data_IF_456096548180
#
_entry.id   IF_456096548180
#
_cell.length_a   1.000
_cell.length_b   1.000
_cell.length_c   1.000
_cell.angle_alpha   90.00
_cell.angle_beta   90.00
_cell.angle_gamma   90.00
#
_symmetry.space_group_name_H-M   'P 1'
#
loop_
_entity.id
_entity.type
_entity.pdbx_description
1 polymer ?
#
# COMPACT_ATOMS: atom_id res chain seq x y z
N UNK A 1 -1.38 -21.77 -5.58
CA UNK A 1 -1.59 -21.37 -4.89
C UNK A 1 -1.91 -19.80 -3.88
N UNK A 2 -0.87 -19.11 -3.94
CA UNK A 2 -0.79 -17.76 -3.17
C UNK A 2 -1.66 -17.03 -4.07
N UNK A 3 -2.49 -16.73 -5.20
CA UNK A 3 -2.68 -16.38 -6.18
C UNK A 3 -4.43 -16.50 -5.78
N UNK A 4 -4.84 -18.10 -5.39
CA UNK A 4 -6.17 -18.26 -5.08
C UNK A 4 -6.31 -17.85 -3.48
N UNK A 5 -5.76 -17.90 -2.37
CA UNK A 5 -5.17 -17.39 -0.80
C UNK A 5 -5.74 -15.83 -1.43
N UNK A 6 -5.14 -14.98 -1.72
CA UNK A 6 -5.31 -13.49 -2.35
C UNK A 6 -6.78 -13.69 -2.62
N UNK A 7 -7.27 -14.08 -3.45
CA UNK A 7 -8.54 -13.80 -4.24
C UNK A 7 -9.64 -14.35 -3.07
N UNK A 8 -9.60 -15.47 -2.09
CA UNK A 8 -10.58 -15.46 -1.39
C UNK A 8 -10.49 -14.58 -0.25
N UNK A 9 -9.09 -14.17 0.16
CA UNK A 9 -9.01 -13.21 1.34
C UNK A 9 -9.49 -11.93 1.05
N UNK A 10 -9.66 -11.72 -0.44
CA UNK A 10 -9.83 -9.76 -0.85
C UNK A 10 -11.58 -10.13 -0.73
N UNK A 11 -12.14 -11.95 -0.96
CA UNK A 11 -13.73 -11.52 -1.05
C UNK A 11 -14.38 -11.37 0.35
N UNK A 12 -13.29 -12.52 1.21
CA UNK A 12 -13.72 -12.20 2.44
C UNK A 12 -13.09 -10.70 3.20
N UNK A 13 -12.90 -9.99 3.36
CA UNK A 13 -12.38 -8.73 3.55
C UNK A 13 -13.28 -7.81 3.14
N UNK A 14 -13.81 -7.61 1.65
CA UNK A 14 -14.59 -7.34 0.95
C UNK A 14 -15.73 -7.27 1.79
N UNK A 15 -16.34 -8.35 1.97
CA UNK A 15 -17.86 -8.85 2.44
C UNK A 15 -17.78 -8.10 4.01
N UNK A 16 -16.83 -8.24 4.75
CA UNK A 16 -16.55 -7.96 6.32
C UNK A 16 -16.40 -6.41 6.41
N UNK A 17 -15.82 -5.68 5.46
CA UNK A 17 -15.59 -4.60 5.38
C UNK A 17 -16.38 -3.48 4.44
N UNK A 18 -17.41 -4.06 3.93
CA UNK A 18 -18.35 -3.52 2.95
C UNK A 18 -19.54 -2.22 3.54
N UNK A 19 -20.06 -2.60 4.48
CA UNK A 19 -20.76 -1.91 5.08
C UNK A 19 -19.66 -0.17 5.59
N UNK A 20 -18.62 -0.36 6.79
CA UNK A 20 -17.73 0.34 6.68
C UNK A 20 -16.64 1.25 5.12
N UNK A 21 -16.55 0.10 3.95
CA UNK A 21 -15.99 0.58 2.92
C UNK A 21 -16.81 2.15 2.36
N UNK A 22 -18.34 1.50 2.45
CA UNK A 22 -19.59 2.41 2.04
C UNK A 22 -19.57 4.05 3.07
N UNK A 23 -19.68 3.65 4.46
CA UNK A 23 -19.21 4.85 5.34
C UNK A 23 -18.44 5.88 4.44
N UNK A 24 -16.63 5.30 4.76
CA UNK A 24 -15.75 6.07 4.13
C UNK A 24 -15.84 6.63 2.95
N UNK A 25 -16.71 5.70 2.11
CA UNK A 25 -16.25 6.64 0.93
C UNK A 25 -17.48 7.67 1.03
N UNK A 26 -18.60 7.58 1.68
CA UNK A 26 -19.44 8.90 2.34
C UNK A 26 -18.72 9.79 2.78
N UNK A 27 -18.17 9.54 3.71
CA UNK A 27 -16.85 10.71 4.92
C UNK A 27 -16.52 11.35 3.61
N UNK A 28 -15.56 10.94 2.77
CA UNK A 28 -14.70 11.39 1.86
C UNK A 28 -15.57 12.22 0.95
N UNK A 29 -16.31 12.03 0.17
CA UNK A 29 -17.37 12.98 -0.83
C UNK A 29 -17.90 13.83 0.11
N UNK A 30 -17.93 13.96 1.45
CA UNK A 30 -18.54 14.67 2.30
C UNK A 30 -17.52 15.62 2.60
N UNK A 31 -16.27 15.57 2.67
CA UNK A 31 -15.54 16.16 3.39
C UNK A 31 -14.08 16.90 2.34
N UNK A 32 -14.61 16.01 0.71
CA UNK A 32 -13.13 16.41 -0.34
C UNK A 32 -13.68 17.09 -0.82
N UNK A 33 -13.89 17.84 -2.02
CA UNK A 33 -13.92 18.11 -3.40
C UNK A 33 -13.42 17.58 -4.41
N UNK A 34 -13.96 16.69 -5.25
CA UNK A 34 -13.86 16.11 -6.47
C UNK A 34 -13.94 14.39 -6.07
N UNK A 35 -13.37 13.32 -6.49
CA UNK A 35 -13.44 12.04 -6.75
C UNK A 35 -12.73 11.75 -5.58
N UNK A 36 -14.49 10.48 -5.00
CA UNK A 36 -13.73 9.41 -3.79
C UNK A 36 -12.45 8.67 -3.98
N UNK A 37 -12.16 8.21 -5.00
CA UNK A 37 -10.84 7.43 -5.41
C UNK A 37 -9.76 8.65 -5.60
N UNK A 38 -8.34 8.07 -5.76
CA UNK A 38 -7.11 9.05 -6.41
C UNK A 38 -6.88 7.41 -6.37
N UNK A 39 -6.55 7.56 -7.90
CA UNK A 39 -5.69 6.49 -8.58
C UNK A 39 -4.21 7.35 -8.79
N UNK A 40 -3.17 6.13 -8.23
CA UNK A 40 -1.52 6.38 -8.06
C UNK A 40 -1.50 5.71 -9.14
N UNK A 41 -0.21 6.43 -10.06
CA UNK A 41 0.61 5.20 -10.94
C UNK A 41 1.56 4.48 -10.39
N UNK A 42 1.79 2.97 -10.08
CA UNK A 42 2.54 2.60 -9.46
C UNK A 42 3.33 1.91 -9.90
N UNK A 43 4.47 1.29 -9.93
CA UNK A 43 5.15 0.39 -10.61
C UNK A 43 5.29 -1.62 -10.03
N UNK A 44 4.34 -1.94 -10.86
CA UNK A 44 4.45 -3.38 -10.40
C UNK A 44 5.35 -4.45 -10.86
N UNK A 45 4.57 -5.65 -11.02
CA UNK A 45 5.37 -7.15 -11.81
C UNK A 45 5.82 -6.47 -13.12
N UNK A 46 7.35 -7.08 -12.81
CA UNK A 46 7.92 -6.54 -14.42
C UNK A 46 7.98 -5.64 -14.69
N UNK A 47 8.39 -4.60 -13.93
CA UNK A 47 8.04 -3.10 -13.83
C UNK A 47 7.24 -2.60 -14.39
N UNK A 48 5.98 -2.81 -15.08
CA UNK A 48 5.47 -2.70 -15.66
C UNK A 48 4.25 -1.66 -14.92
N UNK A 49 3.66 -0.43 -15.23
CA UNK A 49 3.26 0.43 -14.31
C UNK A 49 1.65 -0.18 -14.31
N UNK A 50 1.07 0.67 -13.22
CA UNK A 50 -0.65 0.05 -12.97
C UNK A 50 -1.48 1.07 -12.19
N UNK A 51 -2.57 0.93 -12.54
CA UNK A 51 -3.16 2.09 -11.15
C UNK A 51 -4.00 1.70 -10.52
N UNK A 52 -2.87 2.08 -9.19
CA UNK A 52 -3.78 1.94 -7.78
C UNK A 52 -4.70 2.84 -7.32
N UNK A 53 -5.76 2.08 -6.51
CA UNK A 53 -6.61 3.47 -6.34
C UNK A 53 -6.48 3.10 -4.33
N UNK A 54 -6.86 4.14 -4.04
CA UNK A 54 -6.78 4.83 -2.80
C UNK A 54 -8.05 5.54 -2.21
N UNK A 55 -9.23 5.50 -0.98
CA UNK A 55 -9.55 6.89 -1.07
C UNK A 55 -8.78 8.19 -1.12
N UNK A 56 -9.17 9.07 -1.63
CA UNK A 56 -8.84 10.42 -1.60
C UNK A 56 -8.72 11.35 0.50
N UNK A 57 -7.28 11.51 0.40
CA UNK A 57 -7.15 11.40 1.60
C UNK A 57 -6.53 13.01 1.35
N UNK A 58 -5.69 13.66 0.24
CA UNK A 58 -5.53 15.35 -0.24
C UNK A 58 -5.87 16.19 -0.95
N UNK A 59 -5.85 16.75 -0.79
CA UNK A 59 -6.68 18.14 -1.90
C UNK A 59 -6.25 17.68 -3.05
N UNK A 60 -7.10 18.53 -3.98
CA UNK A 60 -7.17 17.91 -5.64
C UNK A 60 -6.06 18.90 -5.55
N UNK A 61 -5.19 19.62 -5.35
CA UNK A 61 -4.33 20.54 -6.02
C UNK A 61 -2.90 20.09 -5.60
N UNK A 62 -2.99 18.49 -4.70
CA UNK A 62 -1.44 18.28 -3.98
C UNK A 62 -0.74 17.09 -4.98
N UNK A 63 0.46 18.04 -5.03
CA UNK A 63 1.72 17.29 -6.08
C UNK A 63 1.66 15.47 -5.74
N UNK A 64 2.16 14.64 -7.24
CA UNK A 64 1.97 13.22 -6.83
C UNK A 64 3.44 13.42 -6.42
N UNK A 65 3.96 13.25 -5.13
CA UNK A 65 5.37 13.11 -4.91
C UNK A 65 5.23 12.09 -3.94
N UNK A 66 6.17 11.45 -3.39
CA UNK A 66 6.11 11.21 -1.86
C UNK A 66 6.04 11.47 -0.62
N UNK A 67 4.81 11.60 0.02
CA UNK A 67 4.54 12.27 1.43
C UNK A 67 5.75 13.19 1.73
N UNK A 68 7.06 12.01 2.25
CA UNK A 68 8.48 12.94 2.91
C UNK A 68 8.63 13.87 2.16
N UNK A 69 8.50 13.74 0.84
CA UNK A 69 8.82 14.90 -0.26
C UNK A 69 8.08 16.20 -0.15
N UNK A 70 7.01 16.44 0.52
CA UNK A 70 5.89 17.50 0.78
C UNK A 70 6.71 18.00 1.90
N UNK A 71 6.52 19.73 1.65
CA UNK A 71 7.06 20.76 2.22
C UNK A 71 6.01 21.04 3.61
N UNK A 72 4.82 20.72 3.43
CA UNK A 72 4.10 20.15 4.78
C UNK A 72 2.54 19.22 4.12
N UNK A 73 3.17 18.05 4.42
CA UNK A 73 2.26 17.13 4.43
C UNK A 73 0.74 17.26 5.06
N UNK A 74 0.63 17.63 6.18
CA UNK A 74 -0.25 17.74 6.94
C UNK A 74 -1.44 19.11 6.38
N UNK A 75 -0.95 20.28 5.72
CA UNK A 75 -1.97 21.44 4.88
C UNK A 75 -2.13 20.80 4.12
N UNK A 76 -1.93 19.75 3.55
CA UNK A 76 -2.32 19.18 1.91
C UNK A 76 -3.65 17.94 2.52
N UNK A 77 -3.79 17.93 3.80
CA UNK A 77 -5.11 16.60 4.22
C UNK A 77 -6.58 17.59 4.03
N UNK A 78 -6.87 16.57 3.86
CA UNK A 78 -8.57 16.80 3.69
C UNK A 78 -9.29 16.50 5.16
N UNK A 79 -10.15 16.84 5.76
CA UNK A 79 -10.28 17.21 7.06
C UNK A 79 -10.16 15.78 8.17
N UNK A 80 -10.81 14.58 7.06
CA UNK A 80 -10.74 13.07 7.66
C UNK A 80 -9.25 12.73 7.13
N UNK A 81 -8.58 13.21 6.43
CA UNK A 81 -7.50 12.73 5.66
C UNK A 81 -6.45 11.64 6.50
N UNK A 82 -6.20 12.63 7.92
CA UNK A 82 -5.22 12.26 9.00
C UNK A 82 -5.91 10.66 9.69
N UNK A 83 -6.98 10.78 9.70
CA UNK A 83 -7.81 9.90 10.46
C UNK A 83 -7.38 8.63 9.61
N UNK A 84 -7.87 8.53 8.13
CA UNK A 84 -7.77 7.46 7.18
C UNK A 84 -6.30 6.79 6.99
N UNK A 85 -5.46 7.85 6.88
CA UNK A 85 -3.97 7.40 7.11
C UNK A 85 -3.66 6.70 8.27
N UNK A 86 -3.96 6.84 9.19
CA UNK A 86 -3.81 6.37 10.57
C UNK A 86 -3.81 4.80 10.69
N UNK A 87 -5.31 4.77 10.27
CA UNK A 87 -6.42 4.22 10.31
C UNK A 87 -6.28 2.68 9.19
N UNK A 88 -5.49 3.27 8.04
CA UNK A 88 -5.05 2.79 6.91
C UNK A 88 -6.14 2.12 5.87
N UNK A 89 -7.26 3.04 6.20
CA UNK A 89 -8.59 2.61 5.56
C UNK A 89 -8.63 3.21 4.59
N UNK A 90 -7.62 4.03 4.17
CA UNK A 90 -7.54 4.92 2.57
C UNK A 90 -6.99 4.15 2.06
N UNK A 91 -6.72 2.62 2.28
CA UNK A 91 -5.74 1.56 1.11
C UNK A 91 -6.48 0.47 0.92
N UNK A 92 -7.72 0.39 1.47
CA UNK A 92 -9.01 -0.55 1.20
C UNK A 92 -9.70 -0.52 -0.04
N UNK A 93 -9.59 0.62 -0.99
CA UNK A 93 -9.74 0.88 -2.04
C UNK A 93 -8.78 -0.53 -3.11
N UNK A 94 -7.13 -0.91 -2.91
CA UNK A 94 -6.24 -1.55 -3.28
C UNK A 94 -6.95 -2.80 -3.41
N UNK A 95 -7.84 -3.53 -2.48
CA UNK A 95 -8.73 -4.61 -2.85
C UNK A 95 -8.65 -4.61 -4.37
N UNK A 96 -9.37 -3.85 -5.19
CA UNK A 96 -9.22 -3.81 -6.53
C UNK A 96 -8.35 -4.58 -7.26
N UNK A 97 -6.95 -4.40 -7.04
CA UNK A 97 -5.91 -4.29 -7.55
C UNK A 97 -5.53 -5.88 -7.03
N UNK A 98 -5.85 -5.96 -5.83
CA UNK A 98 -6.03 -7.30 -5.55
C UNK A 98 -6.71 -8.12 -6.35
N UNK A 99 -8.09 -8.03 -6.63
CA UNK A 99 -9.11 -8.92 -7.43
C UNK A 99 -8.55 -8.78 -8.90
N UNK A 100 -8.04 -7.86 -9.51
CA UNK A 100 -7.57 -7.52 -10.58
C UNK A 100 -6.20 -8.58 -11.07
N UNK A 101 -5.43 -8.74 -10.09
CA UNK A 101 -3.91 -9.48 -9.85
C UNK A 101 -3.18 -8.52 -10.31
N UNK A 102 -3.11 -7.37 -10.20
CA UNK A 102 -2.25 -6.17 -10.08
C UNK A 102 -1.01 -6.43 -8.71
N UNK A 103 -1.77 -6.41 -7.40
CA UNK A 103 -1.52 -6.72 -6.64
C UNK A 103 -1.46 -8.11 -5.86
N UNK A 104 -0.61 -7.87 -4.69
CA UNK A 104 -1.11 -9.40 -3.66
C UNK A 104 -1.32 -8.43 -2.10
N UNK A 105 -1.86 -9.03 -1.12
CA UNK A 105 -1.91 -9.06 0.04
C UNK A 105 -0.62 -8.65 0.78
N UNK A 106 0.42 -9.92 0.28
CA UNK A 106 1.95 -9.85 0.68
C UNK A 106 2.89 -9.71 -0.39
N UNK A 107 3.72 -8.79 -0.80
CA UNK A 107 4.85 -8.45 -1.04
C UNK A 107 5.42 -7.20 -1.11
N UNK A 108 6.63 -6.45 -2.07
CA UNK A 108 7.10 -5.75 -1.64
C UNK A 108 6.17 -4.26 -1.91
N UNK A 109 6.08 -3.07 -1.43
CA UNK A 109 5.26 -1.95 -1.30
C UNK A 109 5.44 -1.67 -2.61
N UNK A 110 4.30 -1.43 -3.83
CA UNK A 110 4.33 -0.58 -5.12
C UNK A 110 5.29 0.87 -4.81
N UNK A 111 6.25 0.59 -6.19
CA UNK A 111 7.22 2.15 -6.11
C UNK A 111 6.17 3.25 -6.73
N UNK A 112 6.17 4.54 -6.23
CA UNK A 112 5.63 5.57 -7.28
C UNK A 112 6.54 5.61 -8.48
N UNK A 113 5.98 5.40 -9.76
CA UNK A 113 6.87 5.42 -11.07
C UNK A 113 7.48 7.01 -10.87
N UNK A 114 7.81 7.28 -10.21
CA UNK A 114 8.99 8.27 -10.49
C UNK A 114 10.16 8.24 -9.19
N UNK A 115 10.11 7.00 -8.52
CA UNK A 115 10.89 6.73 -7.77
C UNK A 115 12.38 5.76 -8.32
N UNK A 116 13.32 6.70 -9.28
CA UNK A 116 14.07 5.82 -9.82
C UNK A 116 14.87 4.93 -9.80
N UNK A 117 15.69 5.34 -8.56
CA UNK A 117 15.95 4.62 -7.68
C UNK A 117 16.38 3.19 -6.84
N UNK A 118 14.99 3.55 -6.69
CA UNK A 118 14.06 2.08 -5.86
C UNK A 118 13.81 1.45 -7.10
N UNK A 119 13.60 1.91 -8.07
CA UNK A 119 13.15 0.74 -8.94
C UNK A 119 14.21 -0.08 -9.94
N UNK A 120 15.14 0.60 -10.33
CA UNK A 120 16.86 0.07 -10.34
C UNK A 120 17.47 -0.57 -9.74
N UNK A 121 17.36 -0.64 -8.15
CA UNK A 121 18.06 -1.19 -7.49
C UNK A 121 17.26 -2.59 -7.26
N UNK A 122 15.64 -2.34 -7.32
CA UNK A 122 14.74 -3.91 -7.39
C UNK A 122 15.11 -4.23 -8.50
N UNK A 123 15.21 -4.39 -9.04
CA UNK A 123 15.53 -4.95 -10.78
C UNK A 123 17.10 -5.75 -10.85
N UNK A 124 18.18 -4.81 -10.23
CA UNK A 124 18.85 -5.07 -9.80
C UNK A 124 19.16 -6.19 -9.08
N UNK A 125 18.33 -6.47 -8.14
CA UNK A 125 18.09 -7.55 -7.24
C UNK A 125 17.18 -8.70 -7.48
N UNK A 126 16.52 -8.74 -8.37
CA UNK A 126 15.55 -9.58 -9.33
C UNK A 126 13.62 -9.33 -8.75
N UNK A 127 14.04 -8.46 -7.54
CA UNK A 127 12.50 -8.09 -6.77
C UNK A 127 11.93 -7.47 -7.72
N UNK A 128 11.77 -6.94 -8.89
CA UNK A 128 10.85 -6.68 -9.67
C UNK A 128 9.47 -7.81 -10.34
N UNK A 129 10.39 -9.03 -10.20
CA UNK A 129 9.39 -10.42 -10.71
C UNK A 129 8.47 -10.67 -9.69
N UNK A 130 8.19 -10.25 -8.52
CA UNK A 130 7.16 -10.01 -7.38
C UNK A 130 5.86 -9.36 -7.79
N UNK A 131 4.79 -9.79 -7.69
CA UNK A 131 3.66 -8.88 -7.65
C UNK A 131 3.64 -8.27 -6.59
N UNK A 132 3.65 -6.82 -6.43
CA UNK A 132 3.76 -6.39 -5.02
C UNK A 132 2.56 -6.44 -3.84
N UNK A 133 2.56 -6.13 -3.38
CA UNK A 133 1.75 -6.55 -1.88
C UNK A 133 1.36 -4.68 -0.97
N UNK A 134 0.08 -4.88 -0.89
CA UNK A 134 -0.54 -3.87 0.48
C UNK A 134 0.90 -4.04 1.48
N UNK A 135 0.64 -5.31 2.34
CA UNK A 135 2.32 -5.10 3.23
C UNK A 135 2.97 -6.59 2.85
N UNK A 136 4.11 -6.16 3.24
CA UNK A 136 5.28 -6.81 2.79
C UNK A 136 5.92 -7.19 3.88
N UNK A 137 7.23 -7.37 3.96
CA UNK A 137 8.38 -8.02 4.36
C UNK A 137 9.19 -6.71 5.13
N UNK A 138 9.23 -5.62 4.40
CA UNK A 138 9.92 -4.42 4.23
C UNK A 138 8.87 -3.90 5.43
N UNK A 139 7.83 -3.81 4.76
CA UNK A 139 6.81 -2.66 5.42
C UNK A 139 7.10 -2.87 6.66
N UNK A 140 6.82 -4.76 7.13
CA UNK A 140 6.84 -4.83 9.20
C UNK A 140 7.98 -4.84 9.52
N UNK A 141 9.44 -4.49 8.70
CA UNK A 141 10.50 -3.95 9.44
C UNK A 141 11.04 -3.24 9.85
N UNK A 142 10.34 -1.91 9.44
CA UNK A 142 10.59 -0.60 9.21
C UNK A 142 9.95 0.46 8.30
N UNK A 143 9.24 0.01 7.46
CA UNK A 143 8.46 0.64 6.61
C UNK A 143 8.97 1.76 5.79
N UNK A 144 8.72 3.16 6.25
CA UNK A 144 9.20 3.97 5.61
C UNK A 144 10.39 4.41 6.18
N UNK A 145 10.77 4.22 7.22
CA UNK A 145 11.75 4.87 8.05
C UNK A 145 13.19 4.15 7.38
N UNK A 146 13.18 3.08 6.56
CA UNK A 146 14.29 1.95 5.95
C UNK A 146 14.73 2.77 4.48
N UNK A 147 16.16 2.80 5.15
CA UNK A 147 16.79 3.61 3.67
C UNK A 147 17.01 2.65 2.28
N UNK A 148 16.94 2.87 0.88
CA UNK A 148 16.32 2.44 -0.01
C UNK A 148 17.14 0.85 -0.12
N UNK A 149 18.40 0.77 0.18
CA UNK A 149 19.54 -0.70 -0.07
C UNK A 149 19.11 -1.62 0.56
N UNK A 150 18.33 -0.87 2.38
CA UNK A 150 17.53 -2.00 3.55
C UNK A 150 16.39 -2.19 3.25
N UNK A 151 15.79 -1.91 2.26
CA UNK A 151 14.37 -1.79 2.15
C UNK A 151 14.42 -3.19 0.64
N UNK A 152 15.19 -2.84 0.14
CA UNK A 152 15.58 -3.91 -1.45
C UNK A 152 15.77 -4.81 -0.59
N UNK A 153 17.13 -5.06 0.14
CA UNK A 153 17.58 -6.06 1.22
C UNK A 153 16.75 -6.85 1.48
N UNK A 154 15.49 -6.32 2.45
CA UNK A 154 14.39 -7.07 3.04
C UNK A 154 13.62 -7.88 1.59
N UNK A 155 12.97 -6.89 0.41
CA UNK A 155 12.43 -7.17 -0.32
C UNK A 155 13.02 -8.71 -1.06
N UNK A 156 14.34 -8.35 -1.30
CA UNK A 156 15.26 -9.58 -1.99
C UNK A 156 15.34 -10.75 -0.81
N UNK A 157 14.81 -10.45 0.34
CA UNK A 157 14.85 -11.40 1.73
C UNK A 157 13.81 -12.57 1.70
N UNK A 158 12.26 -11.32 1.38
CA UNK A 158 11.13 -11.75 0.65
C UNK A 158 11.00 -13.26 -0.34
N UNK A 159 11.62 -12.36 -1.81
CA UNK A 159 11.90 -13.13 -2.51
C UNK A 159 12.14 -14.20 -2.32
N UNK A 160 13.57 -14.46 -1.59
CA UNK A 160 13.85 -16.08 -1.93
C UNK A 160 13.20 -16.77 -0.51
N UNK A 161 12.73 -16.34 0.52
CA UNK A 161 11.69 -16.71 1.58
C UNK A 161 10.02 -16.99 1.25
N UNK A 162 9.36 -16.47 -0.13
CA UNK A 162 8.07 -16.75 0.14
C UNK A 162 7.71 -18.04 0.12
N UNK A 163 6.54 -17.75 1.22
CA UNK A 163 5.59 -19.22 1.01
C UNK A 163 4.11 -19.04 2.05
N UNK A 164 3.50 -19.58 2.12
CA UNK A 164 2.03 -19.08 2.29
C UNK A 164 2.34 -19.35 3.82
N UNK A 165 3.08 -19.68 4.50
CA UNK A 165 3.35 -19.51 6.28
C UNK A 165 3.70 -18.26 6.33
N UNK A 166 4.51 -17.85 5.36
CA UNK A 166 5.58 -16.53 6.01
C UNK A 166 4.97 -15.39 5.29
N UNK A 167 3.61 -15.37 4.47
CA UNK A 167 2.88 -14.58 4.01
C UNK A 167 2.07 -14.31 5.10
N UNK A 168 1.60 -15.47 5.91
CA UNK A 168 0.61 -15.66 7.26
C UNK A 168 1.12 -14.65 8.17
N UNK A 169 2.59 -15.06 8.34
CA UNK A 169 3.66 -14.13 9.42
C UNK A 169 3.32 -12.45 9.30
N UNK A 170 3.93 -12.45 8.11
CA UNK A 170 3.72 -10.80 7.80
C UNK A 170 2.43 -10.33 7.79
N UNK A 171 1.36 -10.93 7.53
CA UNK A 171 -0.03 -10.53 7.74
C UNK A 171 -0.11 -10.52 9.37
N UNK A 172 0.15 -11.69 10.13
CA UNK A 172 -0.14 -11.32 11.62
C UNK A 172 0.55 -9.90 11.90
N UNK A 173 1.92 -10.23 11.64
CA UNK A 173 2.48 -8.53 12.34
C UNK A 173 2.26 -7.71 12.10
N UNK A 174 1.38 -7.83 10.94
CA UNK A 174 1.05 -6.55 10.20
C UNK A 174 -0.53 -6.00 10.75
N UNK A 175 -1.17 -6.73 11.71
CA UNK A 175 -2.40 -6.45 12.18
C UNK A 175 -1.81 -6.08 13.40
N UNK A 176 -0.83 -6.62 14.25
CA UNK A 176 -0.68 -6.50 15.30
C UNK A 176 0.31 -4.98 15.79
N UNK A 177 1.18 -5.00 14.49
CA UNK A 177 1.72 -3.40 14.46
C UNK A 177 0.67 -2.09 14.21
N UNK A 178 -0.25 -2.68 13.36
CA UNK A 178 -1.55 -1.29 13.10
C UNK A 178 -2.23 -1.37 14.93
N UNK A 179 -2.98 -2.74 15.45
CA UNK A 179 -3.25 -2.35 16.83
C UNK A 179 -2.38 -1.73 17.66
N UNK A 180 -1.30 -1.80 17.71
CA UNK A 180 0.01 -1.51 18.54
C UNK A 180 -0.03 0.37 18.74
N UNK A 181 -0.57 0.85 17.94
CA UNK A 181 -0.26 1.98 16.72
C UNK A 181 1.76 2.51 16.61
N UNK A 182 2.23 1.44 16.78
CA UNK A 182 4.23 1.58 16.45
C UNK A 182 4.44 2.14 15.56
N UNK A 183 4.57 3.17 15.19
CA UNK A 183 5.92 3.92 14.60
C UNK A 183 4.68 4.51 13.08
N UNK A 184 3.65 5.42 13.28
CA UNK A 184 3.28 5.85 12.46
C UNK A 184 3.37 7.73 12.77
N UNK A 185 4.96 7.88 12.40
CA UNK A 185 6.17 8.81 12.60
C UNK A 185 5.37 10.10 11.59
N UNK A 186 4.58 11.50 12.26
CA UNK A 186 3.60 11.98 11.24
C UNK A 186 4.92 13.00 9.95
#
# INVERSE_FOLDING_TARGET
MKRLFDLLLAVCVAVVLGLPLVLVALLVKLTSEGSILYWSDRVGCNNRIFRMPKFRTMLVNTPAVATHLLVNPTACLIPIGSFLRKSSLDELPQLWSILKGDMSFVGPRPALFNQEDLILLRTRYGVHVLVPGLTGWAQINGRDDLPIPEKVKLDAEYLHKRSLGFDMLILWRTLSKTLERDGVSH
#
